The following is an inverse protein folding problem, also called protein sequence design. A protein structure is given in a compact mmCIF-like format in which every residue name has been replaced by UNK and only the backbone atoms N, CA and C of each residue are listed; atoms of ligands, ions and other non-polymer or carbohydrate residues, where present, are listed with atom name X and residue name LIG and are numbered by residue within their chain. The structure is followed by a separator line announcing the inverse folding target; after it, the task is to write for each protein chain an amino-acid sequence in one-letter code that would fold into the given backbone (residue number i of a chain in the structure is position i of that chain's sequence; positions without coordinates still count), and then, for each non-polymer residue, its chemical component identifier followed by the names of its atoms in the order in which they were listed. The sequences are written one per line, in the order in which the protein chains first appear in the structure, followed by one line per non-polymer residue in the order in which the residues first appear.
data_IF_664851317291
#
_entry.id   IF_664851317291
#
_cell.length_a   1.000
_cell.length_b   1.000
_cell.length_c   1.000
_cell.angle_alpha   90.00
_cell.angle_beta   90.00
_cell.angle_gamma   90.00
#
_symmetry.space_group_name_H-M   'P 1'
#
loop_
_entity.id
_entity.type
_entity.pdbx_description
1 polymer ?
#
# COMPACT_ATOMS: atom_id res chain seq x y z
N UNK A 1 23.86 14.63 -9.27
CA UNK A 1 22.78 14.01 -8.84
C UNK A 1 21.89 14.23 -9.47
N UNK A 2 21.36 13.46 -10.47
CA UNK A 2 20.11 14.01 -11.80
C UNK A 2 19.07 13.52 -10.54
N UNK A 3 17.75 14.66 -10.54
CA UNK A 3 16.58 14.56 -9.75
C UNK A 3 16.26 13.38 -10.39
N UNK A 4 15.86 12.04 -9.97
CA UNK A 4 15.25 10.63 -10.43
C UNK A 4 14.37 11.00 -10.97
N UNK A 5 13.49 11.12 -12.33
CA UNK A 5 11.88 11.37 -12.68
C UNK A 5 11.30 10.77 -11.72
N UNK A 6 10.47 11.78 -10.70
CA UNK A 6 9.48 10.81 -9.62
C UNK A 6 8.29 10.63 -10.47
N UNK A 7 7.65 9.80 -10.58
CA UNK A 7 6.47 9.57 -11.04
C UNK A 7 5.55 10.25 -10.28
N UNK A 8 4.28 11.10 -10.82
CA UNK A 8 3.18 11.75 -10.68
C UNK A 8 2.08 11.00 -10.70
N UNK A 9 1.48 10.13 -9.68
CA UNK A 9 0.58 8.96 -9.55
C UNK A 9 -0.75 10.14 -9.05
N UNK A 10 -1.68 10.21 -9.83
CA UNK A 10 -3.02 10.53 -9.39
C UNK A 10 -3.27 9.37 -8.22
N UNK A 11 -3.97 10.00 -7.50
CA UNK A 11 -4.47 9.07 -6.50
C UNK A 11 -5.93 10.00 -6.13
N UNK A 12 -6.70 9.31 -5.94
CA UNK A 12 -8.41 9.16 -5.05
C UNK A 12 -8.28 9.06 -3.55
N UNK A 13 -8.56 9.93 -2.63
CA UNK A 13 -8.66 10.35 -1.44
C UNK A 13 -9.86 9.65 -0.56
N UNK A 14 -10.09 8.62 0.17
CA UNK A 14 -9.22 8.27 1.10
C UNK A 14 -8.75 6.75 0.17
N UNK A 15 -7.17 6.80 0.20
CA UNK A 15 -6.96 5.46 -0.45
C UNK A 15 -6.99 4.45 0.22
N UNK A 16 -7.37 3.21 -0.04
CA UNK A 16 -7.33 2.17 1.04
C UNK A 16 -5.72 1.45 1.16
N UNK A 17 -5.34 0.70 2.46
CA UNK A 17 -4.07 0.51 2.55
C UNK A 17 -3.90 -0.71 1.64
N UNK A 18 -4.56 -1.39 0.68
CA UNK A 18 -4.17 -2.67 -0.16
C UNK A 18 -3.67 -1.30 -1.75
N UNK A 19 -4.64 -0.70 -1.91
CA UNK A 19 -4.09 0.02 -3.02
C UNK A 19 -2.89 0.81 -2.74
N UNK A 20 -2.17 1.09 -1.29
CA UNK A 20 -1.33 1.89 -1.48
C UNK A 20 -0.18 1.24 -1.19
N UNK A 21 -0.24 -0.45 -0.87
CA UNK A 21 0.88 -1.76 -0.82
C UNK A 21 0.80 -1.59 -2.16
N UNK A 22 -0.15 -2.26 -2.98
CA UNK A 22 0.03 -2.37 -4.57
C UNK A 22 0.86 -1.07 -4.87
N UNK A 23 0.54 -0.10 -5.13
CA UNK A 23 1.26 1.08 -5.90
C UNK A 23 3.30 1.42 -5.00
N UNK A 24 3.02 1.03 -4.08
CA UNK A 24 4.77 0.99 -3.33
C UNK A 24 5.41 -0.40 -4.20
N UNK A 25 4.49 -1.13 -4.85
CA UNK A 25 5.32 -2.25 -5.35
C UNK A 25 5.69 -3.44 -4.25
N UNK A 26 5.29 -3.44 -3.02
CA UNK A 26 4.83 -4.34 -2.11
C UNK A 26 4.22 -5.57 -2.58
N UNK A 27 2.98 -5.32 -3.24
CA UNK A 27 2.17 -6.51 -3.60
C UNK A 27 2.35 -6.53 -5.49
N UNK A 28 2.30 -7.45 -6.21
CA UNK A 28 1.51 -7.92 -7.14
C UNK A 28 0.72 -7.83 -7.71
N UNK A 29 -0.69 -7.84 -6.38
CA UNK A 29 -2.05 -7.91 -6.47
C UNK A 29 -2.70 -7.42 -5.41
N UNK A 30 -4.05 -6.64 -5.78
CA UNK A 30 -4.61 -6.34 -4.63
C UNK A 30 -5.22 -7.29 -3.67
N UNK A 31 -5.31 -7.96 -4.01
CA UNK A 31 -5.56 -9.47 -3.27
C UNK A 31 -3.85 -9.80 -2.40
N UNK A 32 -3.42 -10.12 -2.83
CA UNK A 32 -1.84 -10.20 -2.18
C UNK A 32 -1.58 -9.23 -1.19
N UNK A 33 -1.80 -7.80 -1.24
CA UNK A 33 -2.09 -7.00 -0.51
C UNK A 33 -3.11 -7.15 0.68
N UNK A 34 -4.03 -7.72 0.31
CA UNK A 34 -4.70 -7.94 1.32
C UNK A 34 -4.47 -8.86 2.38
N UNK A 35 -3.70 -9.91 1.48
CA UNK A 35 -3.19 -11.48 2.32
C UNK A 35 -2.01 -10.98 3.25
N UNK A 36 -1.57 -10.10 3.15
CA UNK A 36 -0.53 -9.40 3.55
C UNK A 36 -0.66 -8.51 4.77
N UNK A 37 -1.46 -7.69 4.50
CA UNK A 37 -2.19 -6.93 5.50
C UNK A 37 -2.45 -7.89 6.84
N UNK A 38 -3.56 -8.92 6.03
CA UNK A 38 -3.82 -9.78 7.28
C UNK A 38 -3.08 -10.84 7.80
N UNK A 39 -1.93 -10.84 7.33
CA UNK A 39 -1.19 -11.87 8.00
C UNK A 39 -0.34 -10.75 8.87
N UNK A 40 -0.28 -9.52 8.89
CA UNK A 40 0.60 -8.64 9.61
C UNK A 40 1.82 -8.24 9.28
N UNK A 41 2.35 -8.74 8.21
CA UNK A 41 3.38 -8.57 7.44
C UNK A 41 3.56 -6.86 7.07
N UNK A 42 2.35 -6.42 7.17
CA UNK A 42 2.48 -4.92 7.13
C UNK A 42 2.68 -3.76 8.14
N UNK A 43 3.44 -3.23 7.91
CA UNK A 43 3.48 -2.02 8.84
C UNK A 43 3.55 -0.69 8.69
N UNK A 44 2.31 0.44 9.33
CA UNK A 44 2.09 1.59 9.09
C UNK A 44 2.92 2.08 10.02
N UNK A 45 3.36 3.50 9.51
CA UNK A 45 4.08 4.19 10.29
C UNK A 45 4.85 3.41 11.77
N UNK A 46 5.17 2.30 11.54
CA UNK A 46 5.87 1.58 12.58
C UNK A 46 4.92 0.70 13.64
N UNK A 47 3.69 0.76 13.12
CA UNK A 47 2.30 -0.58 13.67
C UNK A 47 2.02 -0.95 12.95
N UNK A 48 1.82 -2.65 13.42
CA UNK A 48 1.46 -3.47 12.68
C UNK A 48 -0.13 -3.00 12.18
N UNK A 49 -0.49 -3.49 10.71
CA UNK A 49 -1.61 -2.94 10.23
C UNK A 49 -2.38 -4.13 9.82
N UNK A 50 -3.39 -4.42 10.24
CA UNK A 50 -4.64 -5.89 10.08
C UNK A 50 -5.41 -6.03 9.53
N UNK A 51 -5.93 -4.45 9.84
CA UNK A 51 -7.44 -3.69 9.85
C UNK A 51 -8.07 -4.10 8.01
N UNK A 52 -8.93 -5.17 7.36
CA UNK A 52 -9.39 -4.72 6.41
C UNK A 52 -10.13 -2.98 6.02
N UNK A 53 -9.14 -2.41 5.15
CA UNK A 53 -10.48 -1.53 4.73
C UNK A 53 -11.46 -1.37 4.05
N UNK A 54 -12.21 -1.78 4.93
CA UNK A 54 -13.87 -1.62 4.52
C UNK A 54 -13.87 -0.23 3.52
N UNK A 55 -14.54 -0.82 2.64
CA UNK A 55 -15.93 0.01 1.36
C UNK A 55 -14.98 1.35 1.56
#
# INVERSE_FOLDING_TARGET
MAASDIPSIEVRLPIKLGQFVKLASLAASGAEARELTEAGDISVNGQVETRRGSA
#
